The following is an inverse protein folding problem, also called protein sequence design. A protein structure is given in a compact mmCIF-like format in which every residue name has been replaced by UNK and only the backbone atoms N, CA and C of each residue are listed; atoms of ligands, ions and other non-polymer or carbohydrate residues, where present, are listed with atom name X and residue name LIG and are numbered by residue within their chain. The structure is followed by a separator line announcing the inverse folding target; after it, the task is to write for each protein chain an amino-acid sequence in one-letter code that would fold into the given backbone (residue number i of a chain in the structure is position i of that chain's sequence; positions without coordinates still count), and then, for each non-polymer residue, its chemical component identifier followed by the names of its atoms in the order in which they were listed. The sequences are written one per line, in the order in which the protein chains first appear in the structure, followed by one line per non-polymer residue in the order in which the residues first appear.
data_IF_175411295039
#
_entry.id   IF_175411295039
#
_cell.length_a   1.000
_cell.length_b   1.000
_cell.length_c   1.000
_cell.angle_alpha   90.00
_cell.angle_beta   90.00
_cell.angle_gamma   90.00
#
_symmetry.space_group_name_H-M   'P 1'
#
loop_
_entity.id
_entity.type
_entity.pdbx_description
1 polymer ?
#
# COMPACT_ATOMS: atom_id res chain seq x y z
N UNK A 1 3.70 -19.81 -3.22
CA UNK A 1 3.27 -18.99 -3.66
C UNK A 1 3.04 -17.34 -2.96
N UNK A 2 2.88 -16.33 -3.35
CA UNK A 2 2.76 -15.36 -2.64
C UNK A 2 1.67 -14.65 -2.45
N UNK A 3 1.45 -14.72 -1.58
CA UNK A 3 0.15 -13.82 -0.76
C UNK A 3 -0.31 -12.49 -1.33
N UNK A 4 -1.04 -11.73 -1.88
CA UNK A 4 -1.91 -10.47 -2.14
C UNK A 4 -2.77 -9.76 -1.00
N UNK A 5 -2.07 -8.86 0.04
CA UNK A 5 -3.01 -8.00 0.45
C UNK A 5 -3.81 -6.69 0.09
N UNK A 6 -4.49 -6.05 0.65
CA UNK A 6 -4.69 -5.03 0.29
C UNK A 6 -5.08 -3.65 1.29
N UNK A 7 -4.38 -2.81 1.23
CA UNK A 7 -4.89 -1.85 2.75
C UNK A 7 -5.48 -0.45 2.34
N UNK A 8 -6.91 -0.16 2.54
CA UNK A 8 -7.05 1.11 2.24
C UNK A 8 -6.33 2.65 3.53
N UNK A 9 -6.52 3.75 2.57
CA UNK A 9 -5.94 4.65 3.35
C UNK A 9 -6.14 6.03 2.74
N UNK A 10 -6.89 6.76 3.88
CA UNK A 10 -7.11 8.01 3.49
C UNK A 10 -6.36 9.28 3.33
N UNK A 11 -5.25 8.87 4.04
CA UNK A 11 -4.33 10.46 4.01
C UNK A 11 -3.29 10.17 3.52
N UNK A 12 -2.78 11.09 2.85
CA UNK A 12 -1.08 10.36 1.92
C UNK A 12 -0.02 10.95 3.09
N UNK A 13 -0.14 10.91 3.97
CA UNK A 13 1.11 10.50 5.45
C UNK A 13 0.84 9.46 5.82
N UNK A 14 -0.01 8.83 6.41
CA UNK A 14 -0.21 7.06 6.33
C UNK A 14 0.73 6.43 5.35
N UNK A 15 -0.11 6.54 4.08
CA UNK A 15 0.49 6.10 2.87
C UNK A 15 1.77 6.27 3.09
N UNK A 16 2.75 7.42 2.98
CA UNK A 16 3.82 7.49 2.79
C UNK A 16 4.21 6.71 3.93
N UNK A 17 3.95 6.95 5.26
CA UNK A 17 4.67 5.70 6.15
C UNK A 17 4.76 4.47 5.57
N UNK A 18 3.44 3.42 5.47
CA UNK A 18 3.52 2.18 4.76
C UNK A 18 4.35 2.13 4.08
N UNK A 19 4.70 2.50 3.52
CA UNK A 19 5.70 2.67 1.68
C UNK A 19 6.96 3.00 2.23
N UNK A 20 7.53 3.60 3.45
CA UNK A 20 8.66 3.62 3.83
C UNK A 20 9.14 2.12 4.59
N UNK A 21 8.15 1.71 5.13
CA UNK A 21 8.13 0.52 5.74
C UNK A 21 8.24 -0.66 4.63
N UNK A 22 7.38 -0.74 4.19
CA UNK A 22 8.06 -1.66 2.61
C UNK A 22 9.17 -1.89 2.08
N UNK A 23 9.44 -0.51 2.02
CA UNK A 23 10.91 -0.13 1.43
C UNK A 23 12.22 -0.74 2.10
N UNK A 24 11.54 -0.42 3.58
CA UNK A 24 12.90 -0.95 4.47
C UNK A 24 12.78 -2.31 4.62
N UNK A 25 11.58 -3.39 4.64
CA UNK A 25 11.81 -4.35 4.71
C UNK A 25 11.64 -5.46 3.41
N UNK A 26 11.75 -4.57 2.07
CA UNK A 26 12.16 -4.88 1.00
C UNK A 26 10.84 -5.82 0.32
N UNK A 27 9.65 -5.16 1.01
CA UNK A 27 8.18 -5.49 0.37
C UNK A 27 7.47 -5.23 -0.73
N UNK A 28 7.18 -6.41 -1.86
CA UNK A 28 6.60 -5.68 -3.03
C UNK A 28 5.20 -5.42 -2.70
N UNK A 29 5.26 -4.04 -3.73
CA UNK A 29 3.78 -3.21 -3.41
C UNK A 29 3.12 -2.81 -4.54
N UNK A 30 2.42 -2.42 -4.39
CA UNK A 30 1.69 -1.59 -5.74
C UNK A 30 0.51 -0.39 -4.89
N UNK A 31 1.00 1.06 -5.19
CA UNK A 31 0.20 1.97 -4.33
C UNK A 31 -1.26 2.04 -5.56
N UNK A 32 -2.64 2.61 -5.44
CA UNK A 32 -3.05 3.36 -6.25
C UNK A 32 -4.09 4.25 -5.64
N UNK A 33 -4.37 5.48 -6.34
CA UNK A 33 -5.28 6.33 -5.51
C UNK A 33 -6.82 6.24 -6.62
N UNK A 34 -7.49 5.82 -5.82
CA UNK A 34 -9.22 5.99 -5.58
C UNK A 34 -10.11 7.00 -6.17
N UNK A 35 -9.94 7.41 -7.62
CA UNK A 35 -10.76 8.92 -7.38
C UNK A 35 -11.81 9.31 -6.83
N UNK A 36 -12.44 8.08 -7.36
CA UNK A 36 -14.08 8.48 -7.62
C UNK A 36 -14.19 8.48 -5.40
N UNK A 37 -13.41 7.24 -4.92
CA UNK A 37 -14.44 7.73 -3.40
C UNK A 37 -13.11 8.50 -2.54
N UNK A 38 -11.81 8.95 -3.15
CA UNK A 38 -10.88 9.78 -3.14
C UNK A 38 -10.21 9.41 -1.80
N UNK A 39 -9.79 8.12 -1.60
CA UNK A 39 -8.54 7.06 -0.95
C UNK A 39 -7.95 6.65 -1.77
N UNK A 40 -6.67 6.18 -1.02
CA UNK A 40 -5.60 5.19 -1.35
C UNK A 40 -5.70 3.58 -1.15
N UNK A 41 -5.28 2.88 -2.22
CA UNK A 41 -5.00 1.61 -1.77
C UNK A 41 -3.57 1.07 -2.26
N UNK A 42 -3.09 0.01 -1.72
CA UNK A 42 -2.12 -0.40 -1.58
C UNK A 42 -1.92 -2.05 -1.44
N UNK A 43 -1.72 -2.50 -2.47
CA UNK A 43 -1.77 -3.94 -2.69
C UNK A 43 -0.23 -4.27 -2.07
N UNK A 44 -0.01 -5.22 -1.33
CA UNK A 44 1.50 -5.62 -0.82
C UNK A 44 1.00 -7.36 -1.05
N UNK A 45 2.51 -7.77 -1.21
CA UNK A 45 3.34 -9.36 -1.39
C UNK A 45 3.58 -10.15 -0.15
N UNK A 46 3.31 -10.85 -0.29
CA UNK A 46 4.19 -11.54 1.06
C UNK A 46 3.81 -13.15 0.81
N UNK A 47 5.09 -13.67 1.56
CA UNK A 47 5.14 -15.38 0.80
C UNK A 47 4.93 -15.97 2.09
#
# INVERSE_FOLDING_TARGET
MKNSKTIKIKNWESLSNIIDLFEKYKIEYNPEYIKIENYYEIEYFTN
#
